data_IF_992607481198
#
_entry.id   IF_992607481198
#
_cell.length_a   1.000
_cell.length_b   1.000
_cell.length_c   1.000
_cell.angle_alpha   90.00
_cell.angle_beta   90.00
_cell.angle_gamma   90.00
#
_symmetry.space_group_name_H-M   'P 1'
#
loop_
_entity.id
_entity.type
_entity.pdbx_description
1 polymer ?
#
# COMPACT_ATOMS: atom_id res chain seq x y z
N UNK A 1 3.94 32.93 -59.44
CA UNK A 1 3.02 33.76 -59.05
C UNK A 1 2.55 33.90 -57.41
N UNK A 2 2.52 34.63 -56.62
CA UNK A 2 2.32 35.96 -56.41
C UNK A 2 3.03 36.21 -55.37
N UNK A 3 3.98 37.13 -55.33
CA UNK A 3 4.33 37.84 -54.66
C UNK A 3 3.91 38.69 -53.53
N UNK A 4 4.05 38.40 -51.89
CA UNK A 4 3.23 40.08 -51.56
C UNK A 4 4.49 40.41 -49.99
N UNK A 5 5.92 40.88 -49.85
CA UNK A 5 5.76 42.23 -49.01
C UNK A 5 5.55 41.82 -47.69
N UNK A 6 6.36 41.84 -46.74
CA UNK A 6 7.36 42.70 -46.63
C UNK A 6 6.64 43.95 -45.56
N UNK A 7 6.71 43.32 -44.30
CA UNK A 7 7.46 45.30 -43.26
C UNK A 7 7.65 44.98 -42.53
N UNK A 8 9.13 45.89 -42.31
CA UNK A 8 10.04 46.33 -41.20
C UNK A 8 9.33 47.49 -40.51
N UNK A 9 9.18 47.34 -38.82
CA UNK A 9 9.39 48.29 -38.18
C UNK A 9 9.96 48.07 -36.89
N UNK A 10 10.53 49.19 -37.06
CA UNK A 10 11.88 49.62 -36.36
C UNK A 10 11.71 50.05 -34.79
N UNK A 11 12.90 49.71 -34.67
CA UNK A 11 13.86 49.99 -33.36
C UNK A 11 12.90 51.15 -32.48
N UNK A 12 12.79 50.62 -31.38
CA UNK A 12 13.09 51.95 -29.81
C UNK A 12 13.91 51.27 -29.15
N UNK A 13 14.75 51.45 -28.51
CA UNK A 13 15.79 51.43 -27.35
C UNK A 13 15.10 52.29 -26.35
N UNK A 14 14.63 51.60 -25.30
CA UNK A 14 14.81 52.65 -24.05
C UNK A 14 15.77 51.83 -22.96
N UNK A 15 16.75 52.53 -22.36
CA UNK A 15 17.47 51.98 -21.58
C UNK A 15 16.97 52.56 -20.43
N UNK A 16 16.59 51.63 -19.79
CA UNK A 16 16.45 51.85 -17.94
C UNK A 16 16.95 50.82 -16.93
N UNK A 17 17.84 51.48 -16.32
CA UNK A 17 19.24 51.38 -15.17
C UNK A 17 18.38 50.51 -14.27
N UNK A 18 18.78 49.21 -13.90
CA UNK A 18 18.93 48.65 -12.63
C UNK A 18 19.24 48.81 -11.55
N UNK A 19 17.67 49.04 -11.28
CA UNK A 19 17.97 49.42 -9.19
C UNK A 19 18.20 47.92 -8.80
N UNK A 20 19.62 47.31 -8.08
CA UNK A 20 19.43 46.47 -7.25
C UNK A 20 18.47 46.50 -5.87
N UNK A 21 17.17 45.80 -5.99
CA UNK A 21 16.21 45.28 -4.86
C UNK A 21 17.31 44.15 -4.36
N UNK A 22 17.95 44.20 -3.24
CA UNK A 22 18.42 42.78 -2.76
C UNK A 22 17.30 42.47 -1.75
N UNK A 23 16.40 41.76 -2.08
CA UNK A 23 15.27 41.04 -1.70
C UNK A 23 15.81 39.88 -0.91
N UNK A 24 16.14 39.38 0.53
CA UNK A 24 16.25 38.18 1.27
C UNK A 24 15.16 37.05 0.77
N UNK A 25 15.40 36.60 0.00
CA UNK A 25 14.24 35.04 0.34
C UNK A 25 15.08 34.14 1.47
N UNK A 26 13.77 34.48 2.50
CA UNK A 26 14.07 33.87 3.36
C UNK A 26 13.39 32.21 3.04
N UNK A 27 13.65 31.48 2.75
CA UNK A 27 13.14 30.33 2.55
C UNK A 27 13.00 29.59 3.84
N UNK A 28 11.71 29.78 3.78
CA UNK A 28 10.74 29.48 4.71
C UNK A 28 10.84 27.59 4.62
N UNK A 29 11.39 26.85 5.42
CA UNK A 29 11.45 25.45 5.59
C UNK A 29 9.65 25.33 6.13
N UNK A 30 9.17 24.83 5.05
CA UNK A 30 7.80 24.51 5.25
C UNK A 30 7.98 23.03 6.04
N UNK A 31 7.95 22.88 7.10
CA UNK A 31 7.87 21.65 7.43
C UNK A 31 6.25 21.09 7.14
N UNK A 32 6.75 20.28 6.46
CA UNK A 32 5.57 18.95 6.06
C UNK A 32 5.24 18.22 7.70
N UNK A 33 3.87 18.76 7.89
CA UNK A 33 3.96 17.46 9.36
C UNK A 33 4.01 16.23 8.78
N UNK A 34 4.64 15.55 9.31
CA UNK A 34 4.75 14.13 9.75
C UNK A 34 3.29 13.78 9.89
N UNK A 35 2.82 12.91 8.38
CA UNK A 35 1.50 12.11 9.10
C UNK A 35 2.16 10.86 10.03
N UNK A 36 1.23 11.38 11.05
CA UNK A 36 1.25 10.33 12.24
C UNK A 36 0.57 9.00 11.68
N UNK A 37 1.20 8.10 11.49
CA UNK A 37 1.18 6.89 11.02
C UNK A 37 -0.23 6.12 12.47
N UNK A 38 -1.58 6.34 11.52
CA UNK A 38 -2.35 6.10 12.83
C UNK A 38 -2.79 4.49 12.78
N UNK A 39 -2.16 4.31 14.37
CA UNK A 39 -2.33 3.19 14.42
C UNK A 39 -3.64 2.06 14.28
N UNK A 40 -3.55 0.42 14.02
CA UNK A 40 -4.54 -0.30 13.42
C UNK A 40 -5.08 -0.09 15.09
N UNK A 41 -6.81 -0.11 14.66
CA UNK A 41 -7.37 0.01 16.11
C UNK A 41 -7.26 -1.47 16.87
N UNK A 42 -7.38 -2.27 17.57
CA UNK A 42 -7.26 -3.27 18.08
C UNK A 42 -8.82 -3.90 17.61
N UNK A 43 -8.94 -5.55 16.97
CA UNK A 43 -10.16 -6.07 17.07
C UNK A 43 -10.42 -6.31 18.80
N UNK A 44 -11.42 -6.47 18.74
CA UNK A 44 -12.03 -7.12 20.33
C UNK A 44 -12.02 -8.22 20.58
N UNK A 45 -11.21 -8.36 21.82
CA UNK A 45 -10.97 -9.44 22.49
C UNK A 45 -12.03 -10.93 21.44
N UNK A 46 -11.79 -12.08 21.42
CA UNK A 46 -12.09 -12.91 20.66
C UNK A 46 -13.28 -12.86 19.43
N UNK A 47 -12.82 -11.72 19.35
CA UNK A 47 -13.55 -11.63 17.65
C UNK A 47 -12.27 -12.31 16.29
N UNK A 48 -13.47 -13.14 15.47
CA UNK A 48 -12.82 -13.58 13.88
C UNK A 48 -12.81 -12.43 13.51
N UNK A 49 -11.22 -12.40 12.45
CA UNK A 49 -11.43 -11.53 11.14
C UNK A 49 -11.11 -12.24 9.57
N UNK A 50 -11.81 -11.85 8.81
CA UNK A 50 -11.47 -12.69 7.68
C UNK A 50 -10.30 -11.63 6.89
N UNK A 51 -9.30 -12.23 6.74
CA UNK A 51 -7.81 -11.82 5.95
C UNK A 51 -8.21 -12.13 4.49
N UNK A 52 -8.60 -11.07 3.32
CA UNK A 52 -8.69 -11.33 2.28
C UNK A 52 -7.27 -11.39 1.51
N UNK A 53 -6.96 -12.24 -0.05
CA UNK A 53 -6.25 -11.93 -0.25
C UNK A 53 -5.75 -10.62 -0.90
N UNK A 54 -4.53 -10.56 -1.14
CA UNK A 54 -3.72 -9.17 -1.76
C UNK A 54 -4.41 -8.64 -3.38
N UNK A 55 -5.16 -7.80 -3.07
CA UNK A 55 -6.25 -7.66 -4.48
C UNK A 55 -5.02 -7.06 -5.76
N UNK A 56 -3.76 -6.60 -5.49
CA UNK A 56 -3.14 -5.99 -6.53
C UNK A 56 -1.47 -5.82 -6.30
N UNK A 57 -1.03 -6.04 -7.24
CA UNK A 57 0.66 -5.76 -7.45
C UNK A 57 1.34 -4.62 -8.37
N UNK A 58 2.18 -3.90 -8.10
CA UNK A 58 3.00 -3.14 -8.69
C UNK A 58 4.78 -4.15 -9.39
N UNK A 59 4.88 -3.81 -10.23
CA UNK A 59 5.77 -4.46 -10.57
C UNK A 59 6.94 -3.19 -9.75
N UNK A 60 7.95 -3.60 -10.08
CA UNK A 60 9.84 -3.25 -9.75
C UNK A 60 9.77 -2.36 -10.86
N UNK A 61 10.38 -1.27 -10.37
CA UNK A 61 11.04 -0.33 -11.93
C UNK A 61 11.90 -1.14 -12.60
N UNK A 62 12.00 -1.17 -13.64
CA UNK A 62 12.73 -2.81 -14.71
C UNK A 62 11.13 -4.03 -15.33
N UNK A 63 10.18 -3.79 -14.48
CA UNK A 63 9.16 -5.04 -15.06
C UNK A 63 9.30 -6.47 -14.26
N UNK A 64 10.39 -6.21 -12.93
CA UNK A 64 10.12 -7.73 -12.05
C UNK A 64 9.41 -7.44 -11.20
N UNK A 65 8.99 -8.64 -10.58
CA UNK A 65 8.01 -8.75 -9.29
C UNK A 65 9.07 -8.81 -8.31
N UNK A 66 7.81 -8.43 -6.76
CA UNK A 66 8.56 -8.35 -5.27
C UNK A 66 8.55 -10.04 -5.21
N UNK A 67 9.90 -10.30 -4.27
CA UNK A 67 9.79 -11.63 -4.35
C UNK A 67 10.44 -12.78 -5.11
N UNK A 68 11.26 -12.54 -6.27
CA UNK A 68 11.37 -13.11 -7.30
C UNK A 68 10.69 -13.79 -7.98
N UNK A 69 9.36 -13.19 -7.95
CA UNK A 69 8.52 -13.95 -8.83
C UNK A 69 8.31 -13.65 -10.28
N UNK A 70 7.76 -14.23 -10.91
CA UNK A 70 7.83 -13.94 -12.46
C UNK A 70 6.54 -14.01 -12.97
N UNK A 71 5.19 -13.60 -12.26
CA UNK A 71 3.74 -12.60 -12.91
C UNK A 71 3.23 -12.05 -12.16
N UNK A 72 2.44 -11.27 -11.77
CA UNK A 72 1.96 -10.46 -10.39
C UNK A 72 0.57 -11.29 -9.95
N UNK A 73 0.49 -12.60 -10.67
CA UNK A 73 -0.65 -13.71 -9.55
C UNK A 73 0.48 -14.35 -8.39
N UNK A 74 1.69 -14.96 -9.31
CA UNK A 74 2.66 -14.93 -8.45
C UNK A 74 3.27 -14.37 -7.46
N UNK A 75 3.62 -13.32 -7.39
CA UNK A 75 3.86 -12.20 -6.34
C UNK A 75 2.54 -12.14 -5.51
N UNK A 76 1.26 -11.92 -5.72
CA UNK A 76 0.02 -12.03 -4.91
C UNK A 76 0.29 -13.22 -4.60
N UNK A 77 0.32 -14.58 -4.55
CA UNK A 77 0.12 -15.78 -3.73
C UNK A 77 0.82 -15.86 -2.74
N UNK A 78 2.86 -15.53 -2.83
CA UNK A 78 3.61 -15.29 -2.44
C UNK A 78 3.47 -14.37 -1.08
N UNK A 79 2.87 -12.96 -1.20
CA UNK A 79 2.64 -12.29 -0.41
C UNK A 79 1.49 -12.62 0.22
N UNK A 80 0.53 -13.68 0.07
CA UNK A 80 -0.56 -14.23 0.88
C UNK A 80 0.02 -15.22 1.68
N UNK A 81 0.74 -16.40 1.42
CA UNK A 81 1.60 -17.31 2.06
C UNK A 81 2.16 -16.72 3.17
N UNK A 82 2.88 -15.42 3.24
CA UNK A 82 3.78 -14.90 4.29
C UNK A 82 2.92 -14.44 5.15
N UNK A 83 1.85 -13.66 4.25
CA UNK A 83 0.63 -12.67 5.40
C UNK A 83 -0.25 -14.17 6.28
N UNK A 84 -0.14 -15.18 5.70
CA UNK A 84 -0.87 -16.59 6.57
C UNK A 84 0.02 -17.21 7.14
N UNK A 85 1.14 -17.36 6.94
CA UNK A 85 2.28 -17.74 7.78
C UNK A 85 2.53 -16.31 9.14
N UNK A 86 2.80 -15.24 8.97
CA UNK A 86 2.92 -14.24 9.71
C UNK A 86 1.97 -14.47 11.32
N UNK A 87 0.45 -14.37 10.33
CA UNK A 87 -0.37 -14.32 11.49
C UNK A 87 -0.86 -15.76 12.19
N UNK A 88 -0.80 -16.78 11.27
CA UNK A 88 -0.84 -18.01 12.24
C UNK A 88 0.26 -18.02 13.14
N UNK A 89 1.01 -17.64 13.43
CA UNK A 89 2.19 -17.79 14.09
C UNK A 89 2.11 -16.76 15.50
N UNK A 90 0.92 -15.59 15.39
CA UNK A 90 0.59 -14.80 16.08
C UNK A 90 -0.81 -14.87 16.32
N UNK A 91 -1.63 -15.96 16.67
CA UNK A 91 -2.77 -16.36 16.86
C UNK A 91 -3.00 -15.92 18.15
N UNK A 92 -2.19 -16.06 19.26
CA UNK A 92 -2.79 -15.82 20.44
C UNK A 92 -3.39 -13.96 20.30
N UNK A 93 -3.14 -13.47 19.37
CA UNK A 93 -3.60 -11.91 19.60
C UNK A 93 -5.02 -11.63 18.62
N UNK A 94 -5.57 -12.95 18.39
CA UNK A 94 -7.07 -13.10 17.69
C UNK A 94 -7.08 -13.88 16.73
N UNK A 95 -7.99 -14.75 16.22
CA UNK A 95 -8.41 -15.82 15.48
C UNK A 95 -8.55 -14.99 13.92
N UNK A 96 -7.67 -16.17 13.00
CA UNK A 96 -7.98 -15.43 11.70
C UNK A 96 -8.58 -15.72 10.99
N UNK A 97 -9.15 -16.14 9.70
CA UNK A 97 -9.50 -16.75 9.02
C UNK A 97 -8.82 -16.25 7.59
N UNK A 98 -7.83 -16.95 7.03
CA UNK A 98 -6.63 -16.68 6.50
C UNK A 98 -7.35 -16.84 5.08
N UNK A 99 -6.19 -16.03 3.76
CA UNK A 99 -6.68 -16.29 2.66
C UNK A 99 -6.91 -17.73 1.87
N UNK A 100 -5.68 -18.72 2.41
CA UNK A 100 -6.00 -19.71 2.25
C UNK A 100 -7.09 -20.95 2.21
N UNK A 101 -7.71 -20.61 3.07
CA UNK A 101 -9.28 -20.97 4.11
C UNK A 101 -10.34 -20.34 3.48
N UNK A 102 -10.44 -18.82 3.41
CA UNK A 102 -11.33 -18.45 2.30
C UNK A 102 -11.63 -19.13 1.35
N UNK A 103 -10.24 -18.76 0.38
CA UNK A 103 -10.49 -19.54 -1.22
C UNK A 103 -11.04 -20.82 -1.12
N UNK A 104 -10.52 -21.91 0.13
CA UNK A 104 -11.06 -23.15 0.17
C UNK A 104 -13.16 -22.91 0.38
N UNK A 105 -12.86 -22.26 1.36
CA UNK A 105 -14.65 -22.05 1.54
C UNK A 105 -15.63 -21.81 0.33
N UNK A 106 -15.21 -20.69 -0.14
CA UNK A 106 -15.86 -20.26 -1.43
C UNK A 106 -15.61 -21.23 -2.30
N UNK A 107 -14.99 -21.78 -2.78
CA UNK A 107 -15.04 -23.52 -3.74
C UNK A 107 -15.63 -23.93 -3.15
N UNK A 108 -16.07 -24.53 -1.88
CA UNK A 108 -17.04 -25.40 -1.76
C UNK A 108 -18.44 -24.61 -1.19
N UNK A 109 -18.79 -23.29 -1.86
CA UNK A 109 -20.19 -23.10 -1.74
C UNK A 109 -20.47 -22.32 -2.81
N UNK A 110 -20.91 -23.11 -4.08
CA UNK A 110 -21.20 -23.06 -5.22
C UNK A 110 -22.23 -21.25 -5.20
N UNK A 111 -22.93 -20.93 -4.44
CA UNK A 111 -23.96 -20.33 -4.08
C UNK A 111 -23.28 -18.69 -3.87
N UNK A 112 -21.71 -18.70 -3.52
CA UNK A 112 -20.97 -17.74 -3.50
C UNK A 112 -20.51 -17.04 -4.66
N UNK A 113 -20.86 -15.82 -5.65
CA UNK A 113 -20.31 -15.78 -6.86
C UNK A 113 -19.20 -14.60 -6.77
N UNK A 114 -18.77 -14.37 -5.23
CA UNK A 114 -17.52 -13.46 -5.52
C UNK A 114 -15.97 -14.37 -5.50
N UNK A 115 -15.39 -13.67 -6.08
CA UNK A 115 -14.32 -14.17 -6.43
C UNK A 115 -13.24 -13.47 -5.29
N UNK A 116 -12.59 -13.92 -3.96
CA UNK A 116 -12.00 -13.41 -2.57
C UNK A 116 -10.90 -12.38 -3.96
N UNK A 117 -10.01 -13.38 -4.76
CA UNK A 117 -8.98 -12.37 -5.25
C UNK A 117 -9.29 -11.34 -5.98
N UNK A 118 -10.56 -10.60 -6.69
CA UNK A 118 -10.68 -10.00 -7.30
C UNK A 118 -12.15 -9.00 -6.73
N UNK A 119 -12.46 -8.67 -5.36
CA UNK A 119 -13.14 -7.87 -4.94
C UNK A 119 -13.22 -6.56 -5.54
N UNK A 120 -14.37 -5.42 -5.53
CA UNK A 120 -14.30 -4.49 -5.96
C UNK A 120 -13.79 -3.24 -4.68
N UNK A 121 -12.36 -3.27 -4.60
CA UNK A 121 -11.66 -2.06 -3.94
C UNK A 121 -11.51 -0.83 -4.80
N UNK A 122 -11.25 -0.86 -5.93
CA UNK A 122 -10.86 0.48 -6.51
C UNK A 122 -11.56 1.54 -6.07
N UNK A 123 -12.98 1.48 -5.29
CA UNK A 123 -13.20 2.94 -4.55
C UNK A 123 -12.74 3.46 -3.16
N UNK A 124 -12.37 2.37 -2.57
CA UNK A 124 -11.18 2.80 -1.73
C UNK A 124 -10.00 3.53 -1.74
N UNK A 125 -9.60 3.15 -2.78
CA UNK A 125 -7.91 3.52 -3.09
C UNK A 125 -8.63 5.04 -4.24
N UNK A 126 -9.66 5.05 -5.03
CA UNK A 126 -9.29 6.29 -5.79
C UNK A 126 -10.07 7.75 -4.87
N UNK A 127 -10.51 7.80 -3.90
CA UNK A 127 -11.61 8.92 -3.54
C UNK A 127 -11.01 8.50 -1.87
N UNK A 128 -9.82 8.91 -1.49
CA UNK A 128 -9.28 9.23 -0.07
C UNK A 128 -10.12 10.28 1.00
N UNK A 129 -10.82 10.62 0.49
CA UNK A 129 -12.05 11.94 1.09
C UNK A 129 -13.50 10.97 1.80
N UNK A 130 -13.70 9.64 0.85
CA UNK A 130 -14.51 8.88 1.33
C UNK A 130 -14.36 7.24 1.75
N UNK A 131 -13.41 7.35 2.73
CA UNK A 131 -12.55 6.22 2.89
C UNK A 131 -13.16 5.64 4.38
N UNK A 132 -13.95 6.61 5.12
CA UNK A 132 -14.87 6.19 6.27
C UNK A 132 -15.94 4.77 6.01
N UNK A 133 -16.22 5.02 4.57
CA UNK A 133 -17.06 4.23 4.33
C UNK A 133 -17.58 3.23 3.31
N UNK A 134 -17.95 2.10 3.44
CA UNK A 134 -17.81 0.85 2.08
C UNK A 134 -19.33 0.72 0.93
N UNK A 135 -18.98 1.24 -0.20
CA UNK A 135 -20.37 1.43 -0.60
C UNK A 135 -20.24 -0.02 -1.76
N UNK A 136 -21.81 -0.56 -2.29
CA UNK A 136 -21.78 -1.34 -3.00
C UNK A 136 -20.72 -0.90 -4.87
N UNK A 137 -20.38 -2.19 -5.46
CA UNK A 137 -20.28 -3.40 -4.77
C UNK A 137 -19.49 -4.11 -3.97
N UNK A 138 -18.52 -3.39 -3.57
CA UNK A 138 -17.81 -4.25 -2.22
C UNK A 138 -18.50 -4.51 -1.53
N UNK A 139 -18.95 -4.02 -1.00
CA UNK A 139 -20.08 -4.18 0.45
C UNK A 139 -20.53 -5.46 0.36
N UNK A 140 -21.56 -5.56 -0.13
CA UNK A 140 -21.77 -6.57 -0.79
C UNK A 140 -21.44 -8.18 -0.96
N UNK A 141 -20.22 -7.89 -1.40
CA UNK A 141 -18.67 -8.86 -1.80
C UNK A 141 -18.25 -9.11 -0.50
N UNK A 142 -17.86 -8.36 0.11
CA UNK A 142 -17.00 -8.46 1.87
C UNK A 142 -18.33 -9.37 2.83
N UNK A 143 -19.38 -9.01 2.35
CA UNK A 143 -20.28 -9.28 3.47
C UNK A 143 -20.46 -10.95 3.21
N UNK A 144 -21.06 -11.01 1.95
CA UNK A 144 -20.89 -12.34 1.14
C UNK A 144 -19.77 -13.18 2.08
N UNK A 145 -18.38 -12.89 1.94
CA UNK A 145 -17.35 -13.46 2.15
C UNK A 145 -16.95 -13.22 3.74
N UNK A 146 -17.74 -12.51 4.40
CA UNK A 146 -17.54 -12.35 5.56
C UNK A 146 -18.47 -13.46 6.43
N UNK A 147 -19.45 -13.81 5.88
CA UNK A 147 -20.97 -14.66 6.31
C UNK A 147 -20.11 -16.24 6.25
N UNK A 148 -19.21 -16.21 5.64
CA UNK A 148 -18.85 -18.09 5.60
C UNK A 148 -18.17 -18.24 6.86
N UNK A 149 -17.73 -17.24 7.33
CA UNK A 149 -16.52 -17.37 9.01
C UNK A 149 -17.53 -16.72 10.21
N UNK A 150 -18.61 -16.12 9.57
CA UNK A 150 -19.68 -16.02 11.28
C UNK A 150 -19.27 -14.41 11.58
N UNK A 151 -18.28 -13.35 10.54
CA UNK A 151 -17.59 -12.74 11.49
C UNK A 151 -17.86 -11.49 10.63
N UNK A 152 -17.71 -10.46 11.33
CA UNK A 152 -17.93 -8.54 11.00
C UNK A 152 -16.47 -8.24 10.47
N UNK A 153 -15.44 -8.59 10.61
CA UNK A 153 -14.51 -7.70 10.86
C UNK A 153 -13.95 -8.26 9.72
N UNK A 154 -13.00 -7.51 8.68
CA UNK A 154 -12.39 -8.07 7.14
C UNK A 154 -11.25 -6.96 7.56
N UNK A 155 -10.03 -7.35 7.03
CA UNK A 155 -8.77 -7.31 6.44
C UNK A 155 -8.81 -7.49 5.23
N UNK A 156 -8.59 -6.13 4.57
CA UNK A 156 -8.57 -6.31 3.01
C UNK A 156 -7.17 -5.75 2.80
N UNK A 157 -6.06 -6.17 2.14
CA UNK A 157 -5.25 -5.88 1.52
C UNK A 157 -5.48 -5.39 0.19
N UNK A 158 -5.20 -4.23 0.08
CA UNK A 158 -5.67 -3.71 -1.10
C UNK A 158 -4.57 -3.33 -2.25
N UNK A 159 -3.39 -3.75 -1.87
CA UNK A 159 -1.95 -2.96 -3.05
C UNK A 159 -0.74 -3.03 -2.27
N UNK A 160 -0.15 -4.04 -2.96
CA UNK A 160 1.44 -4.30 -2.70
C UNK A 160 2.51 -3.53 -3.50
N UNK A 161 3.32 -2.86 -3.43
CA UNK A 161 4.22 -2.03 -3.95
C UNK A 161 5.45 -2.22 -3.46
N UNK A 162 6.12 -1.76 -3.97
CA UNK A 162 7.72 -1.55 -3.59
C UNK A 162 8.46 -0.15 -4.12
N UNK A 163 8.90 0.66 -3.11
CA UNK A 163 9.52 1.99 -3.85
C UNK A 163 10.99 1.65 -3.33
N UNK A 164 11.67 2.79 -3.87
CA UNK A 164 13.18 2.99 -3.71
C UNK A 164 13.28 3.08 -2.04
N UNK A 165 14.25 2.22 -1.79
CA UNK A 165 14.60 2.49 -0.19
C UNK A 165 14.82 3.86 0.33
N UNK A 166 15.08 4.67 -0.49
CA UNK A 166 15.55 6.28 -0.33
C UNK A 166 14.58 7.19 0.33
N UNK A 167 13.05 6.62 -0.67
CA UNK A 167 11.89 7.51 -0.48
C UNK A 167 11.06 7.33 0.91
N UNK A 168 11.27 6.01 1.55
CA UNK A 168 10.19 6.13 2.50
C UNK A 168 10.71 6.47 3.68
N UNK A 169 9.59 7.02 4.64
CA UNK A 169 9.82 7.52 5.67
C UNK A 169 10.21 6.82 6.46
N UNK A 170 11.37 7.53 7.46
CA UNK A 170 12.30 7.04 8.11
C UNK A 170 11.09 6.55 9.04
N UNK A 171 10.47 5.45 9.82
CA UNK A 171 9.50 4.89 11.22
C UNK A 171 10.56 5.08 12.58
N UNK A 172 10.44 6.50 12.89
CA UNK A 172 10.89 6.61 14.33
C UNK A 172 10.68 5.19 15.09
N UNK A 173 11.72 4.67 15.85
CA UNK A 173 11.86 3.62 16.14
C UNK A 173 12.08 2.15 15.92
N UNK A 174 12.30 2.30 14.49
CA UNK A 174 12.84 1.16 14.33
C UNK A 174 14.48 1.02 14.15
N UNK A 175 14.82 -0.02 15.48
CA UNK A 175 15.88 0.00 15.18
C UNK A 175 16.33 -1.64 14.29
N UNK A 176 17.14 -1.27 13.25
CA UNK A 176 17.53 -2.29 12.51
C UNK A 176 16.95 -1.86 10.83
N UNK A 177 17.37 -0.44 10.61
CA UNK A 177 17.41 0.17 9.24
C UNK A 177 18.81 -0.44 9.01
N UNK A 178 18.96 -1.50 7.75
CA UNK A 178 19.82 -1.70 7.12
C UNK A 178 20.66 -0.60 6.87
N UNK A 179 21.57 -0.44 6.84
CA UNK A 179 22.54 0.83 6.36
C UNK A 179 22.37 0.96 4.99
N UNK A 180 22.28 2.44 4.95
CA UNK A 180 22.24 3.05 3.29
C UNK A 180 23.04 2.85 2.57
N UNK A 181 23.78 2.29 3.02
CA UNK A 181 25.18 1.89 2.29
C UNK A 181 25.17 0.30 1.80
N UNK A 182 24.05 -0.56 1.99
CA UNK A 182 24.19 -1.81 1.61
C UNK A 182 23.65 -2.02 0.23
N UNK A 183 24.67 -2.06 -0.39
CA UNK A 183 25.19 -2.08 -1.91
C UNK A 183 24.56 -3.17 -2.09
N UNK A 184 23.29 -3.52 -3.33
CA UNK A 184 22.98 -4.77 -3.67
C UNK A 184 23.70 -5.86 -5.18
N UNK A 185 23.44 -6.77 -4.96
CA UNK A 185 24.17 -7.36 -5.91
C UNK A 185 23.81 -6.31 -7.58
N UNK A 186 25.04 -6.01 -8.23
CA UNK A 186 24.88 -5.12 -9.26
C UNK A 186 24.53 -3.89 -8.68
N UNK A 187 25.32 -3.55 -7.78
CA UNK A 187 25.08 -1.88 -7.26
C UNK A 187 23.71 -1.36 -7.74
N UNK A 188 22.77 -2.24 -7.49
CA UNK A 188 21.16 -1.74 -7.64
C UNK A 188 20.93 -1.19 -6.20
N UNK A 189 20.32 0.25 -5.84
CA UNK A 189 19.57 0.72 -4.45
C UNK A 189 18.80 -0.27 -3.89
N UNK A 190 19.17 -0.30 -2.64
CA UNK A 190 18.25 -1.53 -1.86
C UNK A 190 16.39 -0.45 -1.90
N UNK A 191 15.52 -1.77 -1.87
CA UNK A 191 14.16 -1.09 -1.86
C UNK A 191 13.23 -1.72 -0.81
N UNK A 192 12.13 -0.61 -0.94
CA UNK A 192 11.25 -1.45 0.47
C UNK A 192 10.45 -1.32 -0.46
N UNK A 193 9.40 -2.65 0.72
CA UNK A 193 7.93 -2.91 0.22
C UNK A 193 7.19 -2.36 0.83
N UNK A 194 6.18 -2.29 0.73
CA UNK A 194 4.35 -1.57 1.46
C UNK A 194 3.49 -2.52 0.56
N UNK A 195 2.69 -2.27 1.74
CA UNK A 195 1.25 -3.27 2.23
C UNK A 195 -0.07 -2.01 2.54
N UNK A 196 -0.52 -1.49 1.18
CA UNK A 196 -2.20 -0.61 1.56
C UNK A 196 -3.16 -1.29 1.94
N UNK A 197 -3.32 -1.41 3.13
CA UNK A 197 -4.95 -2.37 4.35
C UNK A 197 -5.62 -1.06 4.62
N UNK A 198 -6.91 -2.39 4.49
CA UNK A 198 -7.95 -1.35 5.37
C UNK A 198 -8.67 -2.56 6.14
N UNK A 199 -9.05 -2.05 6.98
CA UNK A 199 -9.75 -3.24 8.53
C UNK A 199 -11.32 -2.68 8.21
N UNK A 200 -12.13 -3.16 7.84
CA UNK A 200 -13.26 -2.69 7.61
C UNK A 200 -14.76 -3.76 8.88
N UNK A 201 -15.56 -3.16 9.16
CA UNK A 201 -16.44 -3.35 9.88
C UNK A 201 -17.67 -3.72 9.43
N UNK A 202 -17.90 -4.28 8.78
CA UNK A 202 -19.19 -5.09 7.53
C UNK A 202 -20.32 -4.65 7.86
N UNK A 203 -20.30 -5.13 9.28
CA UNK A 203 -21.88 -4.13 10.22
C UNK A 203 -22.96 -2.94 9.86
N UNK A 204 -21.39 -2.51 9.84
CA UNK A 204 -21.36 -1.25 9.98
C UNK A 204 -21.22 -0.13 8.36
N UNK A 205 -20.41 -0.69 7.86
CA UNK A 205 -20.64 0.01 6.16
C UNK A 205 -18.97 0.37 6.76
N UNK A 206 -18.11 0.40 7.17
CA UNK A 206 -17.69 1.16 8.08
C UNK A 206 -15.66 1.09 7.90
N UNK A 207 -14.85 1.44 7.62
CA UNK A 207 -13.57 1.52 7.46
C UNK A 207 -13.18 2.13 8.46
N UNK A 208 -12.83 1.25 9.68
CA UNK A 208 -12.25 1.34 11.19
C UNK A 208 -11.14 2.03 10.67
N UNK A 209 -10.06 1.71 9.61
CA UNK A 209 -8.81 1.66 9.72
C UNK A 209 -8.23 1.80 8.11
N UNK A 210 -7.65 2.46 7.77
CA UNK A 210 -6.90 2.16 6.62
C UNK A 210 -5.48 2.80 6.31
N UNK A 211 -4.16 2.24 6.10
CA UNK A 211 -2.66 2.80 6.12
C UNK A 211 -1.66 1.84 5.73
N UNK A 212 -0.80 2.40 5.24
CA UNK A 212 0.04 1.58 4.95
C UNK A 212 1.17 1.10 5.75
N UNK A 213 1.19 0.02 5.55
CA UNK A 213 2.72 -0.78 6.47
C UNK A 213 3.70 -0.86 5.71
N UNK A 214 5.04 -0.76 6.22
CA UNK A 214 6.59 -0.78 5.52
C UNK A 214 7.10 -1.58 5.77
N UNK A 215 7.75 -2.76 5.23
CA UNK A 215 8.54 -3.76 5.34
C UNK A 215 9.77 -2.99 5.69
N UNK A 216 10.99 -3.96 5.85
CA UNK A 216 12.40 -3.79 5.79
C UNK A 216 12.59 -3.34 4.80
N UNK A 217 13.79 -2.18 4.47
CA UNK A 217 14.47 -2.32 3.08
C UNK A 217 15.78 -3.36 2.82
N UNK A 218 15.64 -4.49 1.33
CA UNK A 218 16.11 -5.47 1.01
C UNK A 218 16.64 -5.20 -0.10
N UNK A 219 17.49 -5.89 -0.57
CA UNK A 219 17.24 -6.30 -2.63
C UNK A 219 16.15 -6.57 -2.68
N UNK A 220 15.70 -6.39 -3.77
CA UNK A 220 14.56 -6.45 -4.89
C UNK A 220 14.69 -8.14 -4.88
N UNK A 221 15.67 -8.79 -5.14
CA UNK A 221 16.05 -10.62 -5.20
C UNK A 221 15.97 -11.26 -3.98
N UNK A 222 15.88 -10.24 -2.65
CA UNK A 222 15.64 -11.39 -1.50
C UNK A 222 14.75 -11.82 -1.59
N UNK A 223 14.51 -13.38 -1.11
CA UNK A 223 13.55 -14.00 -0.53
C UNK A 223 12.79 -13.59 0.90
N UNK A 224 13.54 -12.86 1.45
CA UNK A 224 12.73 -12.37 2.90
C UNK A 224 12.05 -11.56 2.70
N UNK A 225 12.41 -10.10 1.55
CA UNK A 225 11.80 -9.35 1.45
C UNK A 225 9.98 -9.00 1.72
N UNK A 226 9.35 -10.44 1.38
CA UNK A 226 7.54 -10.39 1.90
C UNK A 226 7.74 -11.29 3.18
N UNK A 227 8.64 -11.95 3.36
CA UNK A 227 7.99 -12.33 4.60
C UNK A 227 8.40 -10.85 5.91
N UNK A 228 9.66 -10.19 5.77
CA UNK A 228 9.63 -9.11 6.62
C UNK A 228 8.52 -7.80 6.16
N UNK A 229 7.96 -7.58 5.62
CA UNK A 229 6.24 -7.20 5.29
C UNK A 229 5.33 -7.67 5.89
N UNK A 230 5.33 -8.86 5.46
CA UNK A 230 4.05 -10.25 6.27
C UNK A 230 4.54 -9.95 7.79
N UNK A 231 5.63 -9.77 8.67
CA UNK A 231 5.91 -9.77 9.85
C UNK A 231 5.28 -8.45 10.66
N UNK A 232 5.52 -7.65 9.43
CA UNK A 232 5.57 -5.73 10.10
C UNK A 232 4.16 -5.70 10.01
N UNK A 233 3.18 -6.32 9.20
CA UNK A 233 1.79 -6.21 9.01
C UNK A 233 1.38 -7.11 10.05
N UNK A 234 1.11 -8.55 10.09
CA UNK A 234 0.80 -9.03 11.52
C UNK A 234 1.34 -7.70 12.55
N UNK A 235 2.43 -7.25 12.79
CA UNK A 235 2.70 -6.63 14.02
C UNK A 235 1.28 -5.47 14.62
N UNK A 236 1.48 -4.95 12.85
CA UNK A 236 0.80 -3.62 13.08
C UNK A 236 -1.00 -4.44 13.77
N UNK A 237 -1.16 -5.54 13.34
CA UNK A 237 -2.66 -6.08 13.21
C UNK A 237 -2.81 -6.39 14.80
N UNK A 238 -1.92 -6.87 15.47
CA UNK A 238 -1.80 -7.38 16.75
C UNK A 238 -1.28 -6.97 18.15
N UNK A 239 -0.53 -5.93 17.50
CA UNK A 239 0.06 -5.13 18.90
C UNK A 239 -0.29 -3.48 18.81
N UNK A 240 -1.19 -3.15 17.81
CA UNK A 240 -1.83 -1.68 18.29
C UNK A 240 -3.03 -1.48 19.34
#
# INVERSE_FOLDING_TARGET
MEVSKGRSVDRRLARCAPRALLGALALGAVAFPAVAQDTAPRLPSGSVAVVLPVQSSEPLPGGAWPGAATSQEEALRAMDAELAFALADRRAAGDWALPPDLRRRVARNPMIKVDPDRVAFQGLVARPDRREQIYEPLHGELRALAALFGTRFVVLPLRLRVAPGRDAPRADGADGAAPADAACAGGQAPVRPELLLALIDIRRSAVLWHGTVWGRAACAEDGGLLAGLAASVARQLTES
#
